data_IF_697136086823
#
_entry.id   IF_697136086823
#
_cell.length_a   1.000
_cell.length_b   1.000
_cell.length_c   1.000
_cell.angle_alpha   90.00
_cell.angle_beta   90.00
_cell.angle_gamma   90.00
#
_symmetry.space_group_name_H-M   'P 1'
#
loop_
_entity.id
_entity.type
_entity.pdbx_description
1 polymer ?
#
# COMPACT_ATOMS: atom_id res chain seq x y z
N UNK A 1 -1.61 -27.68 -47.41
CA UNK A 1 -1.29 -26.86 -46.58
C UNK A 1 -2.56 -26.10 -46.05
N UNK A 2 -3.35 -26.48 -45.38
CA UNK A 2 -4.19 -25.83 -44.29
C UNK A 2 -3.82 -25.23 -43.06
N UNK A 3 -3.95 -23.48 -42.95
CA UNK A 3 -3.96 -22.89 -42.24
C UNK A 3 -4.66 -22.56 -40.95
N UNK A 4 -4.65 -22.71 -40.03
CA UNK A 4 -5.36 -22.33 -38.91
C UNK A 4 -5.81 -21.15 -38.47
N UNK A 5 -6.73 -20.65 -38.13
CA UNK A 5 -7.55 -19.48 -37.23
C UNK A 5 -8.46 -20.12 -36.36
N UNK A 6 -7.97 -20.22 -35.66
CA UNK A 6 -9.74 -20.24 -34.28
C UNK A 6 -9.17 -18.79 -33.79
N UNK A 7 -9.96 -18.04 -33.48
CA UNK A 7 -10.35 -16.91 -33.16
C UNK A 7 -10.93 -17.16 -31.86
N UNK A 8 -10.69 -17.38 -30.56
CA UNK A 8 -11.03 -17.33 -29.47
C UNK A 8 -12.44 -16.26 -29.11
N UNK A 9 -13.47 -17.00 -29.17
CA UNK A 9 -14.58 -15.98 -28.38
C UNK A 9 -15.02 -16.74 -27.09
N UNK A 10 -14.26 -16.47 -26.26
CA UNK A 10 -14.97 -17.15 -24.33
C UNK A 10 -14.54 -15.97 -23.97
N UNK A 11 -15.83 -15.16 -23.34
CA UNK A 11 -15.90 -14.57 -21.81
C UNK A 11 -16.35 -13.11 -21.67
N UNK A 12 -17.79 -13.56 -22.31
CA UNK A 12 -19.02 -12.10 -22.04
C UNK A 12 -20.31 -12.98 -21.43
N UNK A 13 -20.16 -13.04 -20.23
CA UNK A 13 -20.95 -14.04 -19.04
C UNK A 13 -20.90 -14.26 -18.08
N UNK A 14 -20.58 -13.22 -17.20
CA UNK A 14 -20.52 -13.14 -15.88
C UNK A 14 -21.23 -11.65 -15.02
N UNK A 15 -22.16 -11.41 -15.56
CA UNK A 15 -23.07 -10.38 -14.21
C UNK A 15 -24.32 -10.28 -14.15
N UNK A 16 -24.62 -11.50 -14.64
CA UNK A 16 -26.39 -11.64 -14.21
C UNK A 16 -26.85 -13.33 -13.32
N UNK A 17 -26.46 -13.37 -12.30
CA UNK A 17 -26.38 -14.27 -10.97
C UNK A 17 -26.69 -13.23 -9.95
N UNK A 18 -27.66 -12.71 -9.39
CA UNK A 18 -27.55 -12.16 -7.73
C UNK A 18 -29.06 -11.58 -7.43
N UNK A 19 -30.23 -12.04 -8.30
CA UNK A 19 -31.64 -11.67 -7.51
C UNK A 19 -32.34 -12.92 -7.91
N UNK A 20 -32.10 -13.96 -7.32
CA UNK A 20 -33.09 -15.23 -6.37
C UNK A 20 -32.53 -15.88 -5.91
N UNK A 21 -32.98 -15.35 -3.92
CA UNK A 21 -32.85 -16.46 -3.07
C UNK A 21 -33.81 -15.64 -2.15
N UNK A 22 -34.85 -16.17 -1.53
CA UNK A 22 -36.02 -15.89 -0.73
C UNK A 22 -35.45 -15.50 0.07
N UNK A 23 -36.74 -14.80 1.20
CA UNK A 23 -36.44 -15.11 2.67
C UNK A 23 -36.25 -16.25 3.54
N UNK A 24 -35.40 -16.35 4.05
CA UNK A 24 -35.34 -17.00 5.32
C UNK A 24 -34.92 -15.83 6.70
N UNK A 25 -36.07 -15.47 7.48
CA UNK A 25 -35.42 -14.54 8.59
C UNK A 25 -34.82 -15.72 9.55
N UNK A 26 -33.30 -14.99 10.38
CA UNK A 26 -32.88 -15.36 11.15
C UNK A 26 -32.27 -14.06 11.99
N UNK A 27 -32.71 -14.12 13.34
CA UNK A 27 -32.60 -12.81 13.93
C UNK A 27 -31.15 -13.38 14.60
N UNK A 28 -30.41 -11.82 14.25
CA UNK A 28 -29.11 -11.89 15.23
C UNK A 28 -28.82 -10.10 15.37
N UNK A 29 -28.50 -9.50 16.15
CA UNK A 29 -28.38 -8.12 16.63
C UNK A 29 -27.02 -7.69 16.25
N UNK A 30 -26.26 -7.45 15.91
CA UNK A 30 -24.98 -6.17 15.73
C UNK A 30 -24.44 -6.24 14.02
N UNK A 31 -25.13 -4.85 13.80
CA UNK A 31 -24.22 -4.57 13.08
C UNK A 31 -24.99 -3.49 11.70
N UNK A 32 -25.56 -2.48 12.25
CA UNK A 32 -25.90 -1.12 11.07
C UNK A 32 -24.72 -0.51 10.91
N UNK A 33 -24.47 -1.80 9.20
CA UNK A 33 -23.96 -0.58 8.26
C UNK A 33 -24.69 0.10 7.29
N UNK A 34 -24.79 1.78 7.51
CA UNK A 34 -26.16 2.48 6.97
C UNK A 34 -25.22 2.14 5.48
N UNK A 35 -25.60 1.45 4.53
CA UNK A 35 -25.60 1.60 3.24
C UNK A 35 -26.72 2.92 3.16
N UNK A 36 -26.10 3.93 2.24
CA UNK A 36 -27.14 4.57 1.76
C UNK A 36 -28.23 4.28 0.66
N UNK A 37 -29.26 4.21 1.65
CA UNK A 37 -30.66 2.91 0.95
C UNK A 37 -30.91 4.17 -0.67
N UNK A 38 -31.47 3.46 -1.58
CA UNK A 38 -31.68 3.95 -2.58
C UNK A 38 -32.61 4.73 -2.20
N UNK A 39 -33.00 5.92 -3.16
CA UNK A 39 -34.56 6.69 -2.57
C UNK A 39 -35.21 6.07 -3.04
N UNK A 40 -36.07 5.56 -2.24
CA UNK A 40 -37.68 5.07 -2.64
C UNK A 40 -38.15 6.39 -2.98
N UNK A 41 -38.23 6.59 -4.29
CA UNK A 41 -39.13 7.68 -4.78
C UNK A 41 -40.59 6.45 -4.74
N UNK A 42 -41.64 7.15 -4.35
CA UNK A 42 -42.52 6.49 -3.87
C UNK A 42 -43.43 6.48 -5.61
N UNK A 43 -43.37 5.20 -6.29
CA UNK A 43 -43.03 4.84 -7.34
C UNK A 43 -45.19 4.71 -7.14
N UNK A 44 -45.61 5.31 -8.16
CA UNK A 44 -47.18 4.91 -8.33
C UNK A 44 -47.39 3.78 -9.08
N UNK A 45 -48.25 2.97 -8.86
CA UNK A 45 -48.84 1.69 -9.22
C UNK A 45 -48.38 1.89 -10.60
N UNK A 46 -48.85 2.94 -11.57
CA UNK A 46 -48.15 2.78 -13.19
C UNK A 46 -47.29 2.98 -13.27
N UNK A 47 -46.34 3.71 -12.22
CA UNK A 47 -44.81 3.93 -12.64
C UNK A 47 -43.93 2.70 -12.36
N UNK A 48 -44.61 2.11 -11.71
CA UNK A 48 -43.83 0.15 -10.91
C UNK A 48 -44.01 -0.54 -12.45
N UNK A 49 -45.34 -0.34 -13.22
CA UNK A 49 -45.36 -1.25 -14.62
C UNK A 49 -44.55 -1.07 -15.70
N UNK A 50 -44.55 0.58 -15.56
CA UNK A 50 -43.02 1.21 -16.66
C UNK A 50 -41.94 0.72 -16.48
N UNK A 51 -41.46 -0.03 -14.78
CA UNK A 51 -40.08 -0.06 -14.68
C UNK A 51 -39.97 -1.84 -14.19
N UNK A 52 -41.02 -2.40 -14.21
CA UNK A 52 -41.08 -4.25 -14.96
C UNK A 52 -40.28 -4.13 -16.34
N UNK A 53 -39.23 -5.21 -15.99
CA UNK A 53 -38.73 -6.27 -16.98
C UNK A 53 -40.68 -6.78 -18.01
N UNK A 54 -40.50 -6.45 -19.62
CA UNK A 54 -42.03 -7.10 -19.85
C UNK A 54 -42.13 -8.58 -19.76
N UNK A 55 -42.79 -8.87 -19.09
CA UNK A 55 -42.84 -10.37 -18.93
C UNK A 55 -43.84 -10.43 -20.83
N UNK A 56 -43.64 -11.58 -21.29
CA UNK A 56 -43.73 -11.89 -22.78
C UNK A 56 -45.34 -11.69 -22.98
N UNK A 57 -46.42 -11.84 -21.66
CA UNK A 57 -47.98 -11.78 -21.73
C UNK A 57 -48.42 -10.42 -21.19
N UNK A 58 -47.47 -9.35 -21.14
CA UNK A 58 -47.61 -7.87 -20.72
C UNK A 58 -48.06 -6.87 -21.86
N UNK A 59 -49.09 -6.93 -22.48
CA UNK A 59 -49.62 -6.42 -23.76
C UNK A 59 -50.10 -5.05 -22.89
N UNK A 60 -49.23 -3.76 -22.89
CA UNK A 60 -49.71 -2.65 -22.92
C UNK A 60 -50.37 -1.91 -24.14
N UNK A 61 -51.21 -0.83 -23.67
CA UNK A 61 -52.41 -0.11 -24.37
C UNK A 61 -50.94 1.10 -25.18
N UNK A 62 -51.75 1.33 -26.67
CA UNK A 62 -50.53 2.73 -27.02
C UNK A 62 -50.49 3.66 -26.28
N UNK A 63 -51.38 3.98 -25.42
CA UNK A 63 -51.25 5.36 -24.17
C UNK A 63 -50.14 5.13 -23.03
N UNK A 64 -50.61 3.48 -22.43
CA UNK A 64 -49.68 3.19 -21.61
C UNK A 64 -48.06 2.99 -21.66
N UNK A 65 -47.73 2.58 -23.49
CA UNK A 65 -46.52 2.36 -23.91
C UNK A 65 -45.90 3.91 -24.23
N UNK A 66 -46.59 4.46 -24.64
CA UNK A 66 -46.18 6.40 -24.89
C UNK A 66 -45.90 6.85 -23.80
N UNK A 67 -46.35 6.82 -22.15
CA UNK A 67 -46.40 7.31 -20.90
C UNK A 67 -44.99 6.41 -19.96
N UNK A 68 -44.73 5.03 -20.57
CA UNK A 68 -43.58 4.34 -19.86
C UNK A 68 -42.30 4.84 -20.89
N UNK A 69 -42.56 5.00 -22.19
CA UNK A 69 -41.39 5.46 -22.85
C UNK A 69 -40.95 7.15 -21.98
N UNK A 70 -41.89 7.85 -21.74
CA UNK A 70 -42.05 8.76 -21.42
C UNK A 70 -40.99 8.94 -19.96
N UNK A 71 -41.69 8.44 -18.88
CA UNK A 71 -41.68 7.69 -17.68
C UNK A 71 -39.77 7.26 -18.20
N UNK A 72 -39.19 6.51 -18.94
CA UNK A 72 -37.66 5.78 -18.87
C UNK A 72 -37.03 6.99 -19.26
N UNK A 73 -37.35 7.73 -20.05
CA UNK A 73 -36.38 9.00 -20.66
C UNK A 73 -36.30 9.54 -19.26
N UNK A 74 -37.05 10.06 -18.66
CA UNK A 74 -36.89 11.15 -17.61
C UNK A 74 -35.93 10.30 -16.15
N UNK A 75 -36.35 8.98 -16.16
CA UNK A 75 -35.30 8.32 -15.05
C UNK A 75 -33.70 8.38 -15.89
N UNK A 76 -33.83 7.76 -17.22
CA UNK A 76 -32.16 7.90 -17.45
C UNK A 76 -31.65 9.46 -17.33
N UNK A 77 -32.51 10.58 -17.84
CA UNK A 77 -31.89 11.80 -18.16
C UNK A 77 -31.35 12.08 -16.12
N UNK A 78 -32.41 11.72 -15.49
CA UNK A 78 -31.87 11.58 -14.18
C UNK A 78 -30.80 11.23 -13.62
N UNK A 79 -30.70 10.12 -13.62
CA UNK A 79 -29.64 9.21 -13.59
C UNK A 79 -28.54 9.37 -14.42
N UNK A 80 -28.39 10.09 -15.44
CA UNK A 80 -27.01 11.03 -16.09
C UNK A 80 -26.86 12.13 -15.71
N UNK A 81 -27.96 13.02 -15.31
CA UNK A 81 -27.68 14.14 -13.77
C UNK A 81 -26.73 13.56 -12.61
N UNK A 82 -26.96 12.68 -11.97
CA UNK A 82 -26.42 12.38 -10.59
C UNK A 82 -25.50 11.85 -10.70
N UNK A 83 -25.11 11.10 -12.45
CA UNK A 83 -23.68 10.76 -12.56
C UNK A 83 -22.84 11.30 -12.59
N UNK A 84 -23.28 13.06 -13.78
CA UNK A 84 -22.54 14.03 -13.86
C UNK A 84 -22.02 15.08 -12.67
N UNK A 85 -22.59 14.77 -11.39
CA UNK A 85 -23.12 15.38 -10.24
C UNK A 85 -21.73 14.20 -9.27
N UNK A 86 -22.24 12.87 -9.41
CA UNK A 86 -20.91 11.83 -8.70
C UNK A 86 -19.69 12.01 -9.23
N UNK A 87 -19.66 12.65 -10.31
CA UNK A 87 -18.50 12.37 -11.27
C UNK A 87 -17.06 13.29 -10.66
N UNK A 88 -18.01 14.79 -10.90
CA UNK A 88 -17.35 16.40 -10.46
C UNK A 88 -16.83 16.12 -8.86
N UNK A 89 -18.09 15.19 -7.97
CA UNK A 89 -17.52 15.23 -6.77
C UNK A 89 -15.84 14.64 -6.68
N UNK A 90 -16.10 13.07 -7.35
CA UNK A 90 -14.73 12.31 -7.23
C UNK A 90 -13.64 12.96 -7.70
N UNK A 91 -13.47 13.92 -8.87
CA UNK A 91 -12.35 14.76 -9.38
C UNK A 91 -11.94 15.43 -8.41
N UNK A 92 -12.99 16.10 -7.78
CA UNK A 92 -12.47 17.05 -6.72
C UNK A 92 -12.34 16.68 -5.43
N UNK A 93 -12.57 15.28 -5.26
CA UNK A 93 -11.97 14.87 -3.81
C UNK A 93 -10.20 14.31 -4.32
N UNK A 94 -10.01 13.65 -5.55
CA UNK A 94 -9.13 13.02 -6.04
C UNK A 94 -8.42 14.30 -6.05
N UNK A 95 -8.56 15.46 -6.60
CA UNK A 95 -7.67 16.88 -6.94
C UNK A 95 -7.46 17.28 -5.01
N UNK A 96 -8.23 16.74 -4.33
CA UNK A 96 -7.79 17.59 -3.35
C UNK A 96 -6.98 16.47 -2.41
N UNK A 97 -7.11 15.00 -2.49
CA UNK A 97 -6.54 14.43 -2.02
C UNK A 97 -5.03 13.83 -2.45
N UNK A 98 -4.84 14.60 -4.19
CA UNK A 98 -3.41 14.50 -4.63
C UNK A 98 -2.69 16.22 -3.68
N UNK A 99 -3.49 16.72 -3.77
CA UNK A 99 -3.01 18.35 -3.30
C UNK A 99 -2.22 17.91 -1.78
N UNK A 100 -2.95 17.38 -0.89
CA UNK A 100 -2.41 16.83 0.45
C UNK A 100 -1.40 15.55 0.01
N UNK A 101 -1.34 15.03 -0.68
CA UNK A 101 0.00 13.76 -0.94
C UNK A 101 0.99 14.23 -1.65
N UNK A 102 0.80 15.39 -2.18
CA UNK A 102 1.88 16.35 -2.76
C UNK A 102 2.78 17.61 -1.67
N UNK A 103 1.95 17.79 -0.26
CA UNK A 103 2.18 18.25 0.43
C UNK A 103 3.26 17.86 1.04
N UNK A 104 2.71 16.30 1.97
CA UNK A 104 3.58 15.72 2.48
C UNK A 104 5.53 15.46 2.12
N UNK A 105 6.01 15.49 2.73
CA UNK A 105 7.34 14.98 2.50
C UNK A 105 7.68 13.45 1.42
N UNK A 106 8.83 13.85 1.39
CA UNK A 106 8.70 12.30 0.56
C UNK A 106 9.30 11.18 2.04
N UNK A 107 8.59 10.37 1.40
CA UNK A 107 9.18 8.99 2.61
C UNK A 107 10.63 8.98 2.59
N UNK A 108 11.19 8.65 3.94
CA UNK A 108 12.67 8.59 3.92
C UNK A 108 13.01 7.42 3.66
N UNK A 109 14.20 7.81 3.13
CA UNK A 109 14.99 6.22 2.00
C UNK A 109 14.83 5.00 2.71
N UNK A 110 14.70 4.12 2.65
CA UNK A 110 14.58 2.41 3.00
C UNK A 110 15.80 2.60 3.34
N UNK A 111 16.27 1.82 4.76
CA UNK A 111 17.70 1.91 5.57
C UNK A 111 18.26 0.21 4.66
N UNK A 112 19.18 1.33 4.58
CA UNK A 112 20.45 0.68 3.87
C UNK A 112 21.03 -0.54 4.83
N UNK A 113 20.45 -1.73 4.33
CA UNK A 113 20.91 -3.20 5.66
C UNK A 113 22.12 -3.89 4.44
N UNK A 114 22.79 -4.79 5.44
CA UNK A 114 23.38 -5.84 4.10
C UNK A 114 23.25 -6.70 3.01
N UNK A 115 21.38 -6.89 3.09
CA UNK A 115 20.77 -7.84 2.10
C UNK A 115 20.62 -7.01 1.08
N UNK A 116 20.78 -5.51 0.96
CA UNK A 116 20.48 -4.22 -0.22
C UNK A 116 21.59 -4.70 -0.72
N UNK A 117 22.78 -5.05 -0.46
CA UNK A 117 24.33 -5.00 -1.02
C UNK A 117 24.29 -6.64 -1.70
N UNK A 118 23.88 -7.49 -1.27
CA UNK A 118 24.53 -8.90 -1.15
C UNK A 118 23.23 -9.31 -2.79
N UNK A 119 22.26 -8.52 -2.69
CA UNK A 119 21.19 -8.57 -4.37
C UNK A 119 21.91 -7.60 -5.47
N UNK A 120 22.57 -6.80 -4.99
CA UNK A 120 22.51 -5.61 -6.14
C UNK A 120 23.80 -6.44 -6.93
N UNK A 121 24.44 -7.34 -6.90
CA UNK A 121 25.45 -7.96 -7.59
C UNK A 121 26.73 -6.69 -8.05
N UNK A 122 27.91 -7.18 -8.01
CA UNK A 122 29.25 -5.91 -8.23
C UNK A 122 29.60 -5.59 -7.12
N UNK A 123 30.12 -6.39 -5.51
CA UNK A 123 31.06 -6.52 -4.61
C UNK A 123 32.15 -7.17 -4.95
N UNK A 124 33.36 -6.36 -4.97
CA UNK A 124 34.31 -6.85 -4.75
C UNK A 124 34.87 -6.57 -4.02
N UNK A 125 36.28 -7.81 -3.08
CA UNK A 125 36.84 -7.75 -2.15
C UNK A 125 37.58 -6.82 -1.69
N UNK A 126 37.45 -6.17 0.06
CA UNK A 126 37.64 -4.92 0.03
C UNK A 126 36.59 -4.09 0.13
N UNK A 127 35.87 -3.87 -0.56
CA UNK A 127 34.24 -3.21 -0.89
C UNK A 127 34.02 -2.59 0.65
N UNK A 128 33.93 -1.04 0.82
CA UNK A 128 33.15 -1.07 2.34
C UNK A 128 31.69 -0.51 2.28
N UNK A 129 30.95 -1.22 2.88
CA UNK A 129 29.79 -0.96 2.64
C UNK A 129 29.12 -0.29 4.12
N UNK A 130 28.76 0.82 3.83
CA UNK A 130 28.39 1.50 5.25
C UNK A 130 26.44 1.14 5.40
N UNK A 131 26.06 0.38 6.26
CA UNK A 131 24.83 -0.43 7.00
C UNK A 131 24.77 0.79 8.12
N UNK A 132 23.40 0.39 8.92
CA UNK A 132 22.77 1.20 10.04
C UNK A 132 23.44 0.75 11.22
N UNK A 133 24.12 -0.63 11.13
CA UNK A 133 25.49 -0.49 12.23
C UNK A 133 26.90 -0.39 12.09
N UNK A 134 27.11 0.80 11.18
CA UNK A 134 28.28 1.31 10.96
C UNK A 134 29.03 0.61 9.20
N UNK A 135 30.15 0.64 9.03
CA UNK A 135 30.64 0.35 8.19
C UNK A 135 31.16 -1.05 8.07
N UNK A 136 31.00 -2.05 7.29
CA UNK A 136 31.67 -3.40 7.21
C UNK A 136 32.04 -3.35 5.33
N UNK A 137 33.06 -4.66 5.66
CA UNK A 137 34.04 -4.56 4.35
C UNK A 137 33.36 -6.22 3.49
N UNK A 138 33.12 -6.26 2.20
CA UNK A 138 33.43 -7.48 1.91
C UNK A 138 34.66 -8.11 1.70
N UNK A 139 34.76 -9.48 2.58
CA UNK A 139 35.56 -10.69 2.65
C UNK A 139 35.32 -11.47 1.72
N UNK A 140 34.07 -11.57 0.96
CA UNK A 140 33.27 -12.73 0.44
C UNK A 140 34.45 -12.60 -0.65
N UNK A 141 34.05 -13.83 -1.68
CA UNK A 141 34.75 -14.44 -2.91
C UNK A 141 34.38 -13.91 -4.57
N UNK A 142 34.98 -13.49 -5.08
CA UNK A 142 34.70 -13.03 -5.99
C UNK A 142 33.61 -14.13 -7.28
N UNK A 143 32.03 -13.68 -7.93
CA UNK A 143 31.83 -14.37 -8.73
C UNK A 143 30.93 -15.73 -7.75
N UNK A 144 31.00 -15.58 -6.22
CA UNK A 144 30.27 -16.57 -5.26
C UNK A 144 29.17 -15.32 -4.95
N UNK A 145 28.06 -15.64 -4.74
CA UNK A 145 26.89 -15.65 -4.28
C UNK A 145 27.08 -15.00 -2.74
N UNK A 146 27.27 -13.43 -2.93
CA UNK A 146 27.71 -12.58 -1.25
C UNK A 146 26.43 -13.50 -0.23
N UNK A 147 26.96 -13.60 1.01
CA UNK A 147 26.44 -13.98 1.82
C UNK A 147 26.60 -13.22 3.57
N UNK A 148 25.94 -12.58 4.62
CA UNK A 148 25.79 -12.08 5.68
C UNK A 148 27.37 -12.45 6.35
N UNK A 149 27.88 -13.41 6.47
CA UNK A 149 29.13 -13.82 7.20
C UNK A 149 30.08 -13.52 5.87
N UNK A 150 29.99 -13.16 4.57
CA UNK A 150 31.02 -12.05 4.08
C UNK A 150 31.60 -10.65 4.74
N UNK A 151 30.71 -10.13 5.40
CA UNK A 151 30.39 -8.45 5.49
C UNK A 151 31.10 -8.63 6.95
N UNK A 152 32.66 -8.44 6.97
CA UNK A 152 32.90 -8.13 8.61
C UNK A 152 33.49 -6.31 9.30
N UNK A 153 33.40 -6.08 10.09
CA UNK A 153 33.53 -4.88 10.76
C UNK A 153 35.19 -4.20 10.49
N UNK A 154 35.36 -3.25 9.92
CA UNK A 154 36.82 -3.05 9.55
C UNK A 154 38.03 -3.30 10.35
N UNK A 155 37.71 -3.46 11.66
CA UNK A 155 38.34 -3.86 12.75
C UNK A 155 38.58 -5.43 12.82
N UNK A 156 38.14 -6.34 12.15
CA UNK A 156 38.07 -7.61 11.92
C UNK A 156 39.56 -7.98 12.10
N UNK A 157 39.98 -9.04 12.29
CA UNK A 157 41.03 -9.79 11.69
C UNK A 157 41.19 -10.17 10.19
N UNK A 158 39.61 -10.56 9.74
CA UNK A 158 39.65 -10.56 8.72
C UNK A 158 39.66 -9.17 7.73
N UNK A 159 39.28 -8.55 8.09
CA UNK A 159 39.26 -7.48 7.29
C UNK A 159 40.57 -6.72 6.36
N UNK A 160 41.09 -6.77 4.93
CA UNK A 160 42.11 -6.13 4.63
C UNK A 160 42.34 -4.84 4.73
N UNK A 161 41.77 -4.04 5.52
CA UNK A 161 41.93 -2.83 6.13
C UNK A 161 42.07 -2.29 6.92
N UNK A 162 42.25 -3.88 8.13
CA UNK A 162 42.59 -3.64 9.27
C UNK A 162 43.85 -2.87 9.48
N UNK A 163 45.05 -3.72 8.62
CA UNK A 163 46.43 -2.90 8.79
C UNK A 163 46.76 -1.55 8.43
N UNK A 164 45.75 -1.29 8.01
CA UNK A 164 45.78 0.41 7.10
C UNK A 164 44.90 1.33 7.83
N UNK A 165 44.04 0.85 8.65
CA UNK A 165 43.20 1.44 9.83
C UNK A 165 44.05 1.86 10.99
N UNK A 166 44.89 3.56 10.54
CA UNK A 166 45.63 4.26 11.69
C UNK A 166 43.85 5.16 12.17
N UNK A 167 43.80 4.84 13.53
CA UNK A 167 42.77 5.41 14.61
C UNK A 167 42.88 7.15 14.08
N UNK A 168 41.71 7.93 13.03
CA UNK A 168 42.38 9.24 13.06
C UNK A 168 42.25 10.44 14.50
N UNK A 169 43.08 10.93 14.96
CA UNK A 169 43.42 11.50 16.40
C UNK A 169 42.06 12.35 16.18
N UNK A 170 40.92 12.48 17.27
CA UNK A 170 39.79 13.41 17.59
C UNK A 170 38.62 12.39 16.89
N UNK A 171 38.85 11.34 15.95
CA UNK A 171 37.57 10.11 15.36
C UNK A 171 36.79 10.09 16.85
N UNK A 172 36.82 9.73 17.81
CA UNK A 172 36.19 9.65 18.91
C UNK A 172 35.98 11.38 19.55
N UNK A 173 35.10 11.82 20.14
CA UNK A 173 34.79 13.17 21.31
C UNK A 173 35.14 12.24 22.31
N UNK A 174 37.05 12.80 22.65
CA UNK A 174 37.01 12.28 23.72
C UNK A 174 35.86 12.06 24.93
N UNK A 175 36.09 10.78 25.41
CA UNK A 175 35.43 10.44 26.55
C UNK A 175 36.22 10.98 27.84
N UNK A 176 35.44 12.26 27.70
CA UNK A 176 36.46 13.36 29.17
C UNK A 176 36.14 12.46 30.39
N UNK A 177 37.40 11.76 30.49
CA UNK A 177 37.65 11.05 31.54
C UNK A 177 37.56 12.22 32.78
N UNK A 178 36.36 11.71 33.67
CA UNK A 178 35.80 12.48 35.06
C UNK A 178 37.20 12.61 35.95
N UNK A 179 37.12 14.34 36.28
CA UNK A 179 38.21 14.59 36.78
C UNK A 179 38.65 13.55 38.15
N UNK A 180 39.64 12.95 37.86
CA UNK A 180 39.74 12.26 39.27
C UNK A 180 39.77 13.11 40.73
N UNK A 181 38.72 12.38 41.53
CA UNK A 181 38.56 13.26 42.36
C UNK A 181 39.66 13.44 43.51
N UNK A 182 39.86 14.45 44.15
CA UNK A 182 41.38 14.54 45.17
C UNK A 182 41.47 13.33 45.95
N UNK A 183 42.54 13.36 46.11
CA UNK A 183 42.91 12.05 47.24
C UNK A 183 43.42 13.05 48.23
N UNK A 184 42.14 12.60 49.52
CA UNK A 184 42.52 13.63 50.66
C UNK A 184 43.77 12.47 51.31
N UNK A 185 44.35 13.60 52.31
CA UNK A 185 46.21 12.72 52.67
C UNK A 185 45.02 12.88 54.21
N UNK A 186 45.74 11.50 54.89
CA UNK A 186 45.88 11.06 56.20
C UNK A 186 45.27 11.07 57.21
N UNK A 187 44.76 9.99 57.98
CA UNK A 187 44.64 9.66 59.44
C UNK A 187 45.74 8.69 59.89
N UNK A 188 46.98 9.66 60.77
CA UNK A 188 47.52 8.80 61.39
C UNK A 188 47.50 7.82 62.30
N UNK A 189 47.82 6.67 62.50
CA UNK A 189 47.91 5.60 63.41
C UNK A 189 48.13 6.07 64.78
N UNK A 190 47.17 5.75 65.68
CA UNK A 190 47.51 5.69 66.75
C UNK A 190 47.28 4.57 67.33
N UNK A 191 48.26 3.55 67.82
CA UNK A 191 48.18 2.32 68.42
C UNK A 191 49.13 2.71 70.06
N UNK A 192 48.67 1.93 70.89
CA UNK A 192 49.60 1.91 72.47
C UNK A 192 50.29 1.12 72.53
#
# INVERSE_FOLDING_TARGET
MKRALRIIASSLGLFCAAMTAGAQVTVSPDRIVMEPGSPQLSTSASDAICDAEPDEELVLDEDQQAHCRVFRQSRIEETRRLNRERVRQVIEENRQRRALEASLPPPPPPPVTVETFTNAGGLSYGDVVVTDRGPLVFVGKPFEAATPEDFVAIDSPRSPHRARATQFDGAFPERRKAPAAPITPGRRERQP
#
